data_IF_483924259666
#
_entry.id   IF_483924259666
#
_cell.length_a   1.000
_cell.length_b   1.000
_cell.length_c   1.000
_cell.angle_alpha   90.00
_cell.angle_beta   90.00
_cell.angle_gamma   90.00
#
_symmetry.space_group_name_H-M   'P 1'
#
loop_
_entity.id
_entity.type
_entity.pdbx_description
1 polymer ?
#
# COMPACT_ATOMS: atom_id res chain seq x y z
N UNK A 1 -38.19 32.36 26.39
CA UNK A 1 -36.60 32.19 26.09
C UNK A 1 -35.80 30.56 26.23
N UNK A 2 -36.76 29.38 26.11
CA UNK A 2 -36.43 28.29 26.94
C UNK A 2 -36.47 27.09 25.52
N UNK A 3 -36.90 27.88 24.88
CA UNK A 3 -37.03 26.55 23.39
C UNK A 3 -36.00 26.69 22.06
N UNK A 4 -35.31 27.88 22.54
CA UNK A 4 -33.96 27.95 21.28
C UNK A 4 -32.80 27.20 21.68
N UNK A 5 -32.63 26.67 22.84
CA UNK A 5 -31.14 25.72 23.77
C UNK A 5 -31.23 24.28 23.30
N UNK A 6 -32.41 23.75 22.93
CA UNK A 6 -32.64 22.44 22.84
C UNK A 6 -32.59 22.11 21.25
N UNK A 7 -32.45 22.74 20.29
CA UNK A 7 -32.10 22.76 18.68
C UNK A 7 -30.52 22.79 18.74
N UNK A 8 -29.36 23.29 19.41
CA UNK A 8 -28.40 23.77 19.19
C UNK A 8 -27.74 22.57 19.81
N UNK A 9 -28.50 21.50 20.62
CA UNK A 9 -27.60 19.98 21.30
C UNK A 9 -27.38 19.34 20.52
N UNK A 10 -28.57 18.82 19.85
CA UNK A 10 -28.96 18.13 18.58
C UNK A 10 -27.81 18.57 17.35
N UNK A 11 -27.90 19.16 17.24
CA UNK A 11 -27.02 19.17 15.99
C UNK A 11 -25.65 19.27 16.23
N UNK A 12 -24.99 19.50 17.08
CA UNK A 12 -23.55 19.33 17.76
C UNK A 12 -23.53 17.64 17.91
N UNK A 13 -24.51 16.62 18.57
CA UNK A 13 -24.32 15.52 18.19
C UNK A 13 -23.93 14.76 16.95
N UNK A 14 -24.63 15.05 15.54
CA UNK A 14 -24.58 14.93 14.38
C UNK A 14 -23.35 14.76 13.97
N UNK A 15 -22.45 15.75 14.35
CA UNK A 15 -21.16 15.98 13.71
C UNK A 15 -20.48 15.36 14.24
N UNK A 16 -20.31 14.68 15.91
CA UNK A 16 -19.63 14.14 15.95
C UNK A 16 -20.07 12.90 15.72
N UNK A 17 -20.69 11.69 15.35
CA UNK A 17 -20.68 10.79 14.61
C UNK A 17 -20.11 11.01 13.11
N UNK A 18 -19.63 11.69 12.52
CA UNK A 18 -19.26 11.90 11.00
C UNK A 18 -17.30 12.14 11.06
N UNK A 19 -16.67 11.49 12.37
CA UNK A 19 -15.16 11.22 12.74
C UNK A 19 -15.33 9.45 12.52
N UNK A 20 -15.47 9.02 10.81
CA UNK A 20 -15.17 8.05 10.15
C UNK A 20 -13.83 7.63 10.68
N UNK A 21 -13.70 6.48 11.61
CA UNK A 21 -12.29 6.23 12.24
C UNK A 21 -11.58 5.54 11.15
N UNK A 22 -10.35 5.55 11.20
CA UNK A 22 -9.43 5.53 10.07
C UNK A 22 -9.57 3.77 10.06
N UNK A 23 -9.26 3.27 8.86
CA UNK A 23 -9.50 2.26 8.56
C UNK A 23 -8.13 1.34 9.06
N UNK A 24 -7.95 0.30 9.59
CA UNK A 24 -6.96 -0.35 10.33
C UNK A 24 -6.55 -0.74 8.66
N UNK A 25 -4.84 -0.86 8.86
CA UNK A 25 -3.99 -1.52 7.69
C UNK A 25 -4.87 -3.14 7.43
N UNK A 26 -5.17 -3.61 7.91
CA UNK A 26 -5.94 -5.15 7.65
C UNK A 26 -6.97 -4.87 7.10
N UNK A 27 -7.93 -3.61 7.11
CA UNK A 27 -9.55 -3.39 6.80
C UNK A 27 -8.94 -2.98 5.70
N UNK A 28 -8.05 -2.27 5.24
CA UNK A 28 -7.57 -1.57 3.85
C UNK A 28 -7.85 -2.18 2.91
N UNK A 29 -6.19 -3.31 3.57
CA UNK A 29 -5.56 -4.16 2.37
C UNK A 29 -6.73 -5.38 2.16
N UNK A 30 -7.64 -5.85 3.27
CA UNK A 30 -9.07 -7.10 2.56
C UNK A 30 -9.78 -5.97 1.96
N UNK A 31 -10.87 -4.49 2.10
CA UNK A 31 -11.36 -3.57 0.74
C UNK A 31 -10.63 -4.01 -0.38
N UNK A 32 -9.26 -3.27 -0.45
CA UNK A 32 -8.57 -2.98 -1.83
C UNK A 32 -7.98 -4.60 -2.76
N UNK A 33 -7.97 -5.62 -2.23
CA UNK A 33 -7.76 -7.09 -2.23
C UNK A 33 -9.07 -8.07 -2.94
N UNK A 34 -10.26 -7.18 -1.99
CA UNK A 34 -11.48 -7.98 -2.44
C UNK A 34 -11.90 -7.27 -3.84
N UNK A 35 -11.92 -5.66 -3.86
CA UNK A 35 -11.97 -4.92 -4.91
C UNK A 35 -11.71 -5.34 -6.25
N UNK A 36 -10.60 -5.19 -6.40
CA UNK A 36 -9.62 -5.15 -7.81
C UNK A 36 -8.03 -5.42 -7.37
N UNK A 37 -7.34 -5.54 -6.55
CA UNK A 37 -6.12 -5.95 -6.69
C UNK A 37 -5.85 -7.54 -6.96
N UNK A 38 -6.28 -8.11 -6.33
CA UNK A 38 -6.62 -9.65 -6.32
C UNK A 38 -6.76 -9.89 -8.06
N UNK A 39 -7.65 -9.51 -8.54
CA UNK A 39 -8.18 -9.60 -10.00
C UNK A 39 -6.90 -8.82 -11.00
N UNK A 40 -6.20 -7.85 -10.49
CA UNK A 40 -5.27 -7.20 -11.38
C UNK A 40 -3.74 -7.57 -11.29
N UNK A 41 -3.74 -8.78 -10.32
CA UNK A 41 -2.84 -9.60 -10.54
C UNK A 41 -2.56 -10.87 -10.82
N UNK A 42 -3.73 -11.69 -10.85
CA UNK A 42 -4.10 -12.74 -11.51
C UNK A 42 -4.31 -12.28 -13.12
N UNK A 43 -4.77 -10.98 -13.96
CA UNK A 43 -5.15 -10.34 -14.96
C UNK A 43 -3.22 -10.62 -15.05
N UNK A 44 -2.39 -9.68 -14.29
CA UNK A 44 -1.02 -9.54 -14.90
C UNK A 44 -0.21 -11.22 -14.88
N UNK A 45 -0.67 -12.24 -14.21
CA UNK A 45 0.12 -13.76 -13.99
C UNK A 45 -0.41 -13.97 -15.09
N UNK A 46 -1.48 -14.06 -15.45
CA UNK A 46 -2.04 -14.80 -16.60
C UNK A 46 -1.67 -14.70 -17.90
N UNK A 47 -1.72 -13.36 -18.72
CA UNK A 47 -1.72 -12.31 -19.95
C UNK A 47 -0.42 -12.10 -19.91
N UNK A 48 0.82 -11.95 -19.24
CA UNK A 48 1.85 -11.30 -18.72
C UNK A 48 1.58 -10.28 -19.56
N UNK A 49 1.00 -9.39 -19.56
CA UNK A 49 0.52 -7.59 -19.62
C UNK A 49 0.49 -7.21 -18.92
N UNK A 50 1.72 -5.87 -18.40
CA UNK A 50 1.35 -5.04 -17.61
C UNK A 50 0.51 -3.91 -17.98
N UNK A 51 0.29 -3.43 -19.15
CA UNK A 51 -0.26 -2.03 -19.22
C UNK A 51 -1.90 -2.93 -19.88
N UNK A 52 -2.42 -4.27 -19.65
CA UNK A 52 -3.39 -4.59 -19.35
C UNK A 52 -4.14 -4.52 -18.24
N UNK A 53 -2.87 -4.66 -17.24
CA UNK A 53 -3.05 -5.38 -15.92
C UNK A 53 -3.20 -4.06 -14.99
N UNK A 54 -2.33 -3.14 -15.65
CA UNK A 54 -2.57 -1.82 -15.01
C UNK A 54 -3.73 -0.73 -15.76
N UNK A 55 -4.33 -1.13 -17.06
CA UNK A 55 -5.34 -0.41 -17.09
C UNK A 55 -6.51 -1.03 -16.65
N UNK A 56 -6.97 -2.15 -16.07
CA UNK A 56 -7.61 -2.40 -15.30
C UNK A 56 -7.81 -2.10 -13.78
N UNK A 57 -6.64 -1.79 -13.44
CA UNK A 57 -6.51 -1.74 -12.25
C UNK A 57 -6.77 0.27 -11.89
N UNK A 58 -6.18 1.15 -12.82
CA UNK A 58 -6.22 2.43 -13.05
C UNK A 58 -7.82 2.95 -13.42
N UNK A 59 -8.61 1.97 -14.26
CA UNK A 59 -9.73 2.05 -14.29
C UNK A 59 -10.54 2.19 -13.06
N UNK A 60 -10.66 0.49 -12.09
CA UNK A 60 -11.11 0.07 -11.27
C UNK A 60 -10.83 1.08 -9.91
N UNK A 61 -9.42 1.78 -9.73
CA UNK A 61 -8.78 2.53 -8.87
C UNK A 61 -9.82 3.85 -8.80
N UNK A 62 -10.03 4.57 -10.04
CA UNK A 62 -10.90 5.57 -10.62
C UNK A 62 -11.88 5.60 -10.03
N UNK A 63 -12.72 4.60 -10.28
CA UNK A 63 -14.23 4.39 -9.83
C UNK A 63 -14.20 4.79 -8.31
N UNK A 64 -13.80 4.63 -7.51
CA UNK A 64 -13.68 4.33 -6.21
C UNK A 64 -13.81 5.98 -5.76
N UNK A 65 -13.22 6.79 -6.39
CA UNK A 65 -12.75 8.30 -6.08
C UNK A 65 -11.71 8.47 -4.70
N UNK A 66 -11.68 7.23 -4.02
CA UNK A 66 -10.83 7.57 -2.85
C UNK A 66 -9.43 7.66 -3.01
N UNK A 67 -8.85 8.59 -2.32
CA UNK A 67 -6.92 8.70 -2.70
C UNK A 67 -6.28 7.63 -1.48
N UNK A 68 -5.76 6.57 -1.60
CA UNK A 68 -5.14 5.94 -0.40
C UNK A 68 -3.36 5.53 -0.84
N UNK A 69 -3.07 5.38 0.46
CA UNK A 69 -1.81 5.04 0.12
C UNK A 69 -1.14 3.61 -0.33
N UNK A 70 -2.10 2.75 -0.11
CA UNK A 70 -1.77 1.30 0.04
C UNK A 70 -2.40 1.01 -1.79
N UNK A 71 -3.52 1.37 -2.41
CA UNK A 71 -3.57 1.03 -3.71
C UNK A 71 -2.18 1.54 -4.47
N UNK A 72 -2.05 2.59 -4.10
CA UNK A 72 -0.65 3.75 -4.83
C UNK A 72 0.16 3.01 -5.08
N UNK A 73 0.81 2.28 -3.42
CA UNK A 73 1.73 1.18 -3.14
C UNK A 73 1.47 0.25 -4.76
N UNK A 74 0.34 -0.81 -4.01
CA UNK A 74 0.39 -2.24 -5.17
C UNK A 74 0.19 -1.63 -6.31
N UNK A 75 0.05 -0.45 -7.52
CA UNK A 75 0.71 -0.15 -8.45
C UNK A 75 1.60 -0.52 -8.68
N UNK A 76 2.83 -0.34 -8.36
CA UNK A 76 3.97 -0.34 -8.04
C UNK A 76 4.71 -1.82 -7.83
N UNK A 77 3.92 -2.43 -6.87
CA UNK A 77 3.95 -3.79 -6.90
C UNK A 77 3.93 -4.82 -7.73
N UNK A 78 2.61 -4.14 -8.74
CA UNK A 78 2.16 -4.85 -10.17
C UNK A 78 3.27 -4.58 -10.88
N UNK A 79 4.16 -3.56 -11.08
CA UNK A 79 5.64 -3.34 -11.52
C UNK A 79 6.44 -4.13 -11.75
N UNK A 80 6.83 -4.08 -10.07
CA UNK A 80 7.92 -4.75 -9.77
C UNK A 80 7.95 -6.22 -9.92
N UNK A 81 6.50 -7.04 -9.55
CA UNK A 81 6.13 -8.21 -9.94
C UNK A 81 6.66 -8.61 -11.75
N UNK A 82 6.01 -7.75 -12.42
CA UNK A 82 6.06 -7.78 -13.92
C UNK A 82 7.30 -8.26 -14.05
N UNK A 83 8.57 -7.29 -13.57
CA UNK A 83 9.92 -7.10 -13.68
C UNK A 83 10.43 -8.19 -13.22
N UNK A 84 10.15 -8.95 -11.91
CA UNK A 84 10.70 -10.16 -11.24
C UNK A 84 10.51 -11.09 -11.91
N UNK A 85 9.50 -11.76 -12.08
CA UNK A 85 8.65 -13.17 -12.53
C UNK A 85 8.61 -13.43 -14.32
N UNK A 86 8.53 -12.23 -14.89
CA UNK A 86 8.51 -12.14 -16.32
C UNK A 86 9.70 -11.77 -17.56
N UNK A 87 10.50 -10.15 -16.99
CA UNK A 87 11.67 -10.24 -17.63
C UNK A 87 12.88 -10.50 -16.90
N UNK A 88 12.75 -10.64 -16.00
CA UNK A 88 14.15 -11.31 -14.71
C UNK A 88 14.90 -9.57 -14.28
N UNK A 89 14.43 -8.34 -15.17
CA UNK A 89 14.93 -7.58 -14.97
C UNK A 89 14.94 -6.62 -13.53
N UNK A 90 15.95 -7.55 -12.44
CA UNK A 90 15.97 -7.23 -11.06
C UNK A 90 16.50 -5.60 -10.94
N UNK A 91 17.15 -4.87 -11.63
CA UNK A 91 17.02 -2.79 -11.24
C UNK A 91 15.91 -2.41 -11.35
N UNK A 92 15.25 -2.76 -12.52
CA UNK A 92 13.62 -2.39 -13.25
C UNK A 92 12.59 -2.60 -11.61
N UNK A 93 13.06 -3.71 -11.19
CA UNK A 93 12.07 -4.36 -9.50
C UNK A 93 12.69 -3.48 -8.52
N UNK A 94 13.90 -3.27 -8.48
CA UNK A 94 14.02 -2.70 -7.83
C UNK A 94 13.89 -1.36 -7.54
N UNK A 95 13.95 -0.43 -8.32
CA UNK A 95 13.45 0.75 -9.25
C UNK A 95 12.01 1.05 -8.76
N UNK A 96 10.98 -0.20 -8.90
CA UNK A 96 9.47 -0.13 -8.54
C UNK A 96 9.15 -0.45 -6.74
N UNK A 97 10.25 -1.58 -6.33
CA UNK A 97 10.43 -1.44 -4.59
C UNK A 97 10.74 -0.23 -4.17
N UNK A 98 11.74 0.39 -4.59
CA UNK A 98 11.79 2.16 -3.77
C UNK A 98 10.54 3.06 -4.04
N UNK A 99 10.43 2.95 -5.45
CA UNK A 99 8.93 3.64 -5.58
C UNK A 99 7.88 3.49 -4.43
N UNK A 100 7.79 1.90 -4.31
CA UNK A 100 6.39 2.17 -3.15
C UNK A 100 7.25 2.20 -2.03
N UNK A 101 8.63 1.61 -1.96
CA UNK A 101 8.88 2.84 0.12
C UNK A 101 8.79 4.06 0.08
N UNK A 102 9.08 4.73 -0.81
CA UNK A 102 8.97 6.32 -0.66
C UNK A 102 7.31 6.55 -0.28
N UNK A 103 6.27 5.84 -0.78
CA UNK A 103 5.10 6.29 -0.45
C UNK A 103 4.69 6.20 1.24
N UNK A 104 5.65 5.34 2.36
CA UNK A 104 5.54 5.17 3.22
C UNK A 104 6.52 5.57 3.71
N UNK A 105 7.31 7.32 2.87
CA UNK A 105 8.37 7.56 4.10
C UNK A 105 8.53 8.43 5.54
N UNK A 106 6.80 8.54 5.90
CA UNK A 106 7.13 8.67 7.36
C UNK A 106 6.80 8.03 8.26
N UNK A 107 6.99 8.45 9.84
CA UNK A 107 7.05 7.48 10.95
C UNK A 107 5.16 7.09 10.84
N UNK A 108 4.49 7.82 10.77
CA UNK A 108 3.00 8.21 10.60
C UNK A 108 2.82 6.84 9.97
N UNK A 109 2.83 6.88 8.53
CA UNK A 109 2.70 5.99 7.09
C UNK A 109 3.27 4.57 7.80
N UNK A 110 4.73 4.76 8.32
CA UNK A 110 4.68 3.39 8.50
C UNK A 110 4.47 2.40 10.02
N UNK A 111 3.83 3.23 10.85
CA UNK A 111 3.08 2.95 11.53
C UNK A 111 1.72 2.21 11.70
N UNK A 112 0.99 2.94 10.88
CA UNK A 112 -0.20 2.79 9.78
C UNK A 112 -0.39 1.48 9.18
N UNK A 113 0.87 1.20 8.21
CA UNK A 113 1.03 0.16 7.51
C UNK A 113 2.19 -0.30 7.89
N UNK A 114 2.59 -1.13 8.94
CA UNK A 114 3.66 -1.85 9.41
C UNK A 114 4.11 -3.30 8.37
N UNK A 115 3.08 -3.93 8.24
CA UNK A 115 2.98 -5.06 7.22
C UNK A 115 3.30 -4.97 5.91
N UNK A 116 2.56 -4.55 5.36
CA UNK A 116 2.82 -3.58 3.36
C UNK A 116 3.88 -3.09 3.78
N UNK A 117 4.74 -2.02 4.72
CA UNK A 117 6.22 -1.49 4.45
C UNK A 117 6.89 -2.62 5.09
N UNK A 118 6.79 -3.43 6.12
CA UNK A 118 8.05 -4.59 6.32
C UNK A 118 7.87 -5.53 5.09
N UNK A 119 7.04 -5.87 4.16
CA UNK A 119 6.86 -6.51 3.24
C UNK A 119 7.89 -5.73 1.71
N UNK A 120 7.32 -4.57 1.90
CA UNK A 120 8.21 -4.24 0.69
C UNK A 120 9.76 -4.46 1.03
N UNK A 121 10.10 -4.18 2.28
CA UNK A 121 11.40 -3.86 2.92
C UNK A 121 11.92 -5.26 2.27
N UNK A 122 11.54 -6.28 3.36
CA UNK A 122 11.76 -8.11 3.03
C UNK A 122 12.20 -7.84 1.34
N UNK A 123 11.38 -7.52 0.37
CA UNK A 123 10.94 -7.77 -0.71
C UNK A 123 12.26 -6.97 -1.44
N UNK A 124 12.50 -5.72 -1.38
CA UNK A 124 13.77 -4.92 -1.71
C UNK A 124 14.98 -5.63 -1.35
N UNK A 125 15.13 -6.12 0.25
CA UNK A 125 16.59 -6.33 0.52
C UNK A 125 16.80 -7.65 -0.38
N UNK A 126 15.75 -8.47 -0.92
CA UNK A 126 16.00 -9.49 -1.60
C UNK A 126 16.54 -9.30 -3.01
N UNK A 127 16.17 -8.23 -3.34
CA UNK A 127 16.30 -7.54 -4.75
C UNK A 127 18.28 -7.03 -5.00
N UNK A 128 17.76 -6.17 -3.41
CA UNK A 128 19.23 -5.65 -3.40
C UNK A 128 20.63 -6.47 -3.35
N UNK A 129 20.16 -7.29 -2.35
CA UNK A 129 20.93 -8.81 -2.13
C UNK A 129 21.73 -9.54 -3.80
N UNK A 130 20.70 -9.84 -4.72
CA UNK A 130 20.95 -10.06 -6.29
C UNK A 130 21.44 -9.21 -7.16
N UNK A 131 21.23 -7.64 -6.49
CA UNK A 131 22.43 -6.77 -7.39
C UNK A 131 23.52 -6.43 -6.46
N UNK A 132 24.17 -7.29 -5.80
CA UNK A 132 25.55 -7.20 -5.09
C UNK A 132 25.61 -5.68 -3.82
N UNK A 133 24.15 -5.38 -3.97
CA UNK A 133 24.21 -3.82 -2.63
C UNK A 133 24.46 -4.05 -1.68
N UNK A 134 25.00 -5.12 -0.58
CA UNK A 134 24.77 -5.44 0.35
C UNK A 134 24.32 -4.56 1.35
N UNK A 135 25.11 -3.44 1.39
CA UNK A 135 24.88 -2.51 2.52
C UNK A 135 23.17 -2.31 1.92
N UNK A 136 22.34 -1.71 1.40
CA UNK A 136 21.31 -1.78 1.09
C UNK A 136 20.36 -2.93 1.52
N UNK A 137 20.44 -3.83 1.07
CA UNK A 137 19.94 -5.20 1.50
C UNK A 137 19.76 -5.43 2.71
N UNK A 138 21.39 -5.22 3.61
CA UNK A 138 21.15 -5.55 5.44
C UNK A 138 20.40 -4.10 5.80
N UNK A 139 20.41 -2.80 5.13
CA UNK A 139 19.73 -1.54 6.11
C UNK A 139 17.97 -1.96 5.80
N UNK A 140 17.58 -2.83 4.44
CA UNK A 140 16.38 -3.30 4.46
C UNK A 140 15.62 -4.12 5.31
N UNK A 141 16.56 -5.05 5.61
CA UNK A 141 16.36 -6.19 6.73
C UNK A 141 16.44 -5.96 8.06
N UNK A 142 17.70 -5.05 8.57
CA UNK A 142 17.50 -4.42 10.07
C UNK A 142 16.09 -3.85 10.12
N UNK A 143 15.73 -2.65 9.53
CA UNK A 143 14.27 -1.82 9.43
C UNK A 143 13.76 -2.99 9.48
N UNK A 144 13.25 -4.04 8.27
CA UNK A 144 12.08 -4.92 8.29
C UNK A 144 12.38 -5.39 9.90
N UNK A 145 13.32 -5.59 10.14
CA UNK A 145 13.04 -6.50 11.66
C UNK A 145 12.75 -5.95 12.94
N UNK A 146 13.20 -4.75 12.88
CA UNK A 146 12.98 -3.46 13.63
C UNK A 146 11.59 -2.92 13.84
N UNK A 147 10.99 -3.03 12.58
CA UNK A 147 9.40 -2.70 12.24
C UNK A 147 8.57 -3.71 12.89
N UNK A 148 8.86 -4.79 12.40
CA UNK A 148 8.03 -6.21 12.95
C UNK A 148 7.80 -6.47 14.32
N UNK A 149 9.64 -6.55 14.94
CA UNK A 149 9.63 -6.38 16.23
C UNK A 149 8.72 -5.62 17.32
N UNK A 150 8.52 -4.28 16.70
CA UNK A 150 7.62 -2.91 17.31
C UNK A 150 6.20 -3.35 17.18
N UNK A 151 5.53 -4.15 16.08
CA UNK A 151 4.37 -3.84 15.20
C UNK A 151 3.69 -4.82 15.10
N UNK A 152 4.02 -5.99 15.02
CA UNK A 152 3.35 -7.06 14.67
C UNK A 152 3.34 -8.75 15.39
#
# INVERSE_FOLDING_TARGET
>A
MWKTINCILLISCVVASCRQKARSERDEISYWKASFVDSSFRLLYKEKDTALALRYFDAAYQKEGQTAVYPSAVRFDLLANFHYFFTGNNKATADMIDSALALYSTPNLQNHYPRTYVGLLLFGGNIAYRLSQYGKANDYYFRAKELADAYL
#
